data_IF_196465307675
#
_entry.id   IF_196465307675
#
_cell.length_a   1.000
_cell.length_b   1.000
_cell.length_c   1.000
_cell.angle_alpha   90.00
_cell.angle_beta   90.00
_cell.angle_gamma   90.00
#
_symmetry.space_group_name_H-M   'P 1'
#
loop_
_entity.id
_entity.type
_entity.pdbx_description
1 polymer ?
#
# COMPACT_ATOMS: atom_id res chain seq x y z
N UNK A 1 -28.40 2.35 3.72
CA UNK A 1 -27.17 2.30 3.18
C UNK A 1 -26.12 2.69 2.45
N UNK A 2 -25.81 3.88 2.42
CA UNK A 2 -24.78 5.12 2.05
C UNK A 2 -23.48 4.96 3.70
N UNK A 3 -24.08 4.73 4.29
CA UNK A 3 -23.12 4.77 5.75
C UNK A 3 -22.24 3.44 5.93
N UNK A 4 -22.88 2.37 5.92
CA UNK A 4 -22.48 0.83 5.82
C UNK A 4 -21.63 0.57 5.01
N UNK A 5 -21.04 0.99 3.89
CA UNK A 5 -20.41 1.09 2.52
C UNK A 5 -18.69 2.09 3.12
N UNK A 6 -19.38 3.26 3.34
CA UNK A 6 -18.23 3.97 4.26
C UNK A 6 -17.62 2.90 5.42
N UNK A 7 -18.36 2.49 6.33
CA UNK A 7 -17.53 1.77 7.32
C UNK A 7 -16.35 0.56 6.22
N UNK A 8 -17.16 -0.43 6.07
CA UNK A 8 -16.78 -1.47 5.08
C UNK A 8 -15.93 -1.00 4.56
N UNK A 9 -15.75 0.11 3.53
CA UNK A 9 -14.13 0.66 2.89
C UNK A 9 -12.85 0.94 3.89
N UNK A 10 -13.89 1.87 5.19
CA UNK A 10 -12.89 2.16 6.11
C UNK A 10 -11.86 0.86 6.86
N UNK A 11 -12.85 -0.30 6.95
CA UNK A 11 -12.26 -1.57 7.40
C UNK A 11 -11.40 -2.49 6.48
N UNK A 12 -11.90 -2.30 5.08
CA UNK A 12 -11.17 -2.88 3.74
C UNK A 12 -9.87 -2.20 4.54
N UNK A 13 -9.86 -0.86 3.87
CA UNK A 13 -8.72 0.06 4.12
C UNK A 13 -7.68 -0.42 5.49
N UNK A 14 -8.22 -0.13 6.67
CA UNK A 14 -7.58 -0.79 7.50
C UNK A 14 -6.64 -1.81 7.54
N UNK A 15 -7.71 -3.13 7.06
CA UNK A 15 -7.18 -4.75 7.11
C UNK A 15 -6.16 -4.63 6.18
N UNK A 16 -6.13 -3.87 4.50
CA UNK A 16 -4.96 -3.87 4.01
C UNK A 16 -3.74 -3.05 4.19
N UNK A 17 -3.63 -2.30 5.18
CA UNK A 17 -2.57 -1.52 6.13
C UNK A 17 -2.19 -2.77 7.10
N UNK A 18 -2.99 -3.45 7.53
CA UNK A 18 -2.36 -4.15 8.66
C UNK A 18 -1.91 -5.10 7.86
N UNK A 19 -2.67 -5.57 6.76
CA UNK A 19 -1.50 -6.70 5.97
C UNK A 19 -0.53 -6.02 4.60
N UNK A 20 0.00 -4.79 5.30
CA UNK A 20 0.75 -4.06 4.25
C UNK A 20 2.53 -4.78 4.32
N UNK A 21 2.27 -5.86 5.20
CA UNK A 21 3.67 -7.02 5.56
C UNK A 21 4.32 -6.57 7.05
N UNK A 22 4.62 -7.44 7.08
CA UNK A 22 5.54 -7.79 8.42
C UNK A 22 7.18 -8.07 8.15
N UNK A 23 7.52 -7.77 6.84
CA UNK A 23 8.78 -7.34 5.75
C UNK A 23 8.46 -6.57 4.83
N UNK A 24 9.81 -5.91 4.50
CA UNK A 24 9.98 -5.32 3.67
C UNK A 24 9.74 -5.66 2.30
N UNK A 25 9.64 -7.19 1.72
CA UNK A 25 9.28 -7.90 0.42
C UNK A 25 7.90 -7.83 0.56
N UNK A 26 7.17 -7.91 1.52
CA UNK A 26 5.58 -7.94 1.64
C UNK A 26 5.48 -6.58 1.52
N UNK A 27 5.91 -5.42 2.03
CA UNK A 27 5.27 -3.88 1.79
C UNK A 27 6.00 -3.54 0.41
N UNK A 28 6.97 -3.99 -0.15
CA UNK A 28 7.16 -3.27 -1.72
C UNK A 28 6.13 -4.07 -2.96
N UNK A 29 6.02 -5.59 -2.31
CA UNK A 29 5.17 -6.59 -3.31
C UNK A 29 3.71 -5.37 -3.20
N UNK A 30 3.00 -4.91 -2.22
CA UNK A 30 1.98 -4.53 -2.05
C UNK A 30 1.85 -3.03 -2.57
N UNK A 31 3.32 -2.48 -2.30
CA UNK A 31 3.37 -0.87 -2.94
C UNK A 31 3.16 -1.34 -4.32
N UNK A 32 4.07 -1.77 -4.65
CA UNK A 32 3.71 -2.17 -6.25
C UNK A 32 2.54 -2.83 -6.90
N UNK A 33 2.02 -3.43 -6.63
CA UNK A 33 0.68 -3.67 -6.45
C UNK A 33 -0.43 -2.57 -6.41
N UNK A 34 -0.36 -1.78 -5.63
CA UNK A 34 -1.37 -0.73 -5.49
C UNK A 34 -1.19 0.27 -6.51
N UNK A 35 0.49 1.06 -6.53
CA UNK A 35 0.81 1.63 -7.73
C UNK A 35 0.49 0.91 -8.88
N UNK A 36 0.88 0.09 -9.25
CA UNK A 36 0.44 -0.56 -10.90
C UNK A 36 -1.01 -0.09 -11.14
N UNK A 37 -1.96 -0.26 -9.73
CA UNK A 37 -3.02 -0.77 -9.69
C UNK A 37 -4.09 1.16 -9.95
N UNK A 38 -3.13 1.85 -9.48
CA UNK A 38 -3.24 3.12 -9.39
C UNK A 38 -2.54 3.90 -11.17
N UNK A 39 -1.73 3.35 -11.27
CA UNK A 39 -1.02 3.57 -12.47
C UNK A 39 -1.60 3.93 -13.69
N UNK A 40 -2.68 2.37 -13.49
CA UNK A 40 -3.71 1.60 -14.88
C UNK A 40 -4.96 2.88 -14.73
N UNK A 41 -5.30 3.06 -13.79
CA UNK A 41 -6.47 4.19 -13.47
C UNK A 41 -6.39 5.24 -13.82
N UNK A 42 -4.69 5.88 -13.97
CA UNK A 42 -4.87 7.74 -14.25
C UNK A 42 -4.18 7.25 -15.61
N UNK A 43 -4.25 6.38 -16.07
CA UNK A 43 -3.75 6.20 -17.51
C UNK A 43 -2.23 6.57 -17.64
N UNK A 44 -1.65 6.06 -16.31
CA UNK A 44 -0.22 6.11 -16.26
C UNK A 44 0.81 4.98 -17.25
N UNK A 45 2.28 4.90 -16.62
CA UNK A 45 2.47 3.74 -17.02
C UNK A 45 2.53 2.48 -16.14
N UNK A 46 1.92 1.56 -16.08
CA UNK A 46 1.59 0.47 -14.93
C UNK A 46 3.06 -0.14 -14.43
N UNK A 47 3.92 -0.28 -15.93
CA UNK A 47 5.09 -0.24 -15.16
C UNK A 47 5.92 0.55 -13.89
N UNK A 48 5.95 1.63 -14.24
CA UNK A 48 5.95 3.38 -13.88
C UNK A 48 5.65 3.04 -12.43
N UNK A 49 4.21 2.54 -12.15
CA UNK A 49 3.51 2.93 -10.89
C UNK A 49 3.77 1.55 -9.97
N UNK A 50 4.27 0.26 -10.55
CA UNK A 50 4.71 -0.65 -10.14
C UNK A 50 5.90 -0.45 -9.52
N UNK A 51 6.84 -0.12 -10.14
CA UNK A 51 8.16 0.33 -9.35
C UNK A 51 8.29 1.64 -8.86
N UNK A 52 7.81 2.66 -8.69
CA UNK A 52 7.72 3.57 -7.82
C UNK A 52 6.86 3.05 -6.51
N UNK A 53 5.64 2.51 -6.71
CA UNK A 53 4.86 2.02 -5.72
C UNK A 53 5.63 0.85 -4.84
N UNK A 54 6.23 -0.10 -5.29
CA UNK A 54 7.42 -1.29 -4.47
C UNK A 54 8.77 -0.60 -4.31
N UNK A 55 8.87 0.39 -4.41
CA UNK A 55 10.49 1.27 -4.43
C UNK A 55 9.39 1.86 -2.94
N UNK A 56 8.48 2.63 -2.88
CA UNK A 56 7.99 3.48 -1.98
C UNK A 56 7.59 2.81 -0.81
N UNK A 57 7.27 1.54 -0.88
CA UNK A 57 6.91 0.42 0.21
C UNK A 57 8.03 -0.52 0.45
N UNK A 58 8.97 -0.51 0.15
CA UNK A 58 10.15 -1.39 0.58
C UNK A 58 10.96 -0.04 1.47
N UNK A 59 11.07 1.24 1.39
CA UNK A 59 11.68 1.80 1.86
C UNK A 59 10.51 2.95 3.21
N UNK A 60 9.48 2.21 2.96
CA UNK A 60 8.37 2.65 3.59
C UNK A 60 8.97 2.70 5.51
N UNK A 61 9.33 1.86 5.95
CA UNK A 61 9.98 1.97 7.36
C UNK A 61 11.24 2.78 7.52
N UNK A 62 11.91 3.23 6.60
CA UNK A 62 12.95 4.19 6.54
C UNK A 62 12.24 5.67 6.91
N UNK A 63 11.31 5.99 5.98
CA UNK A 63 10.48 7.53 6.22
C UNK A 63 9.84 7.33 7.03
N UNK A 64 9.07 6.15 7.83
CA UNK A 64 8.11 6.33 8.68
C UNK A 64 8.45 5.22 9.72
N UNK A 65 9.62 5.24 10.21
CA UNK A 65 10.22 4.65 11.72
C UNK A 65 9.21 4.52 12.59
N UNK A 66 8.52 5.02 12.98
CA UNK A 66 7.52 4.57 14.21
C UNK A 66 5.95 4.12 13.38
N UNK A 67 5.98 3.84 12.67
CA UNK A 67 5.15 3.22 11.81
C UNK A 67 4.80 1.58 12.66
N UNK A 68 3.39 1.47 12.91
CA UNK A 68 3.58 -0.10 13.23
C UNK A 68 4.05 -1.33 12.44
N UNK A 69 4.18 -2.39 13.22
CA UNK A 69 5.19 -3.50 12.05
C UNK A 69 6.37 -3.01 11.01
N UNK A 70 6.89 -1.64 11.80
CA UNK A 70 8.41 -1.23 11.83
C UNK A 70 9.06 -1.67 12.41
N UNK A 71 9.34 -2.80 13.19
CA UNK A 71 9.91 -3.44 13.93
C UNK A 71 11.35 -3.34 13.77
N UNK A 72 12.26 -2.05 13.71
CA UNK A 72 14.03 -1.67 13.37
C UNK A 72 15.01 -2.23 14.59
#
# INVERSE_FOLDING_TARGET
>A
MKNIVKFVGAAAIAVTLAACGDTDIERGATGALIGGAAAAVTGESVMNGVLIGGAVGAVSCSVAPGAPNCYR
#
